data_IF_446238310634
#
_entry.id   IF_446238310634
#
_cell.length_a   1.000
_cell.length_b   1.000
_cell.length_c   1.000
_cell.angle_alpha   90.00
_cell.angle_beta   90.00
_cell.angle_gamma   90.00
#
_symmetry.space_group_name_H-M   'P 1'
#
loop_
_entity.id
_entity.type
_entity.pdbx_description
1 polymer ?
#
# COMPACT_ATOMS: atom_id res chain seq x y z
N UNK A 1 -28.93 13.18 17.90
CA UNK A 1 -27.51 12.34 18.48
C UNK A 1 -27.08 11.95 17.82
N UNK A 2 -25.56 12.05 17.46
CA UNK A 2 -24.82 11.42 16.41
C UNK A 2 -23.89 10.34 17.91
N UNK A 3 -24.21 9.34 17.25
CA UNK A 3 -23.28 8.61 18.72
C UNK A 3 -21.79 8.35 18.12
N UNK A 4 -21.07 8.82 19.06
CA UNK A 4 -19.87 9.49 18.88
C UNK A 4 -19.46 8.02 19.08
N UNK A 5 -18.72 7.86 17.51
CA UNK A 5 -17.89 6.30 17.10
C UNK A 5 -16.82 6.42 17.97
N UNK A 6 -16.42 5.82 18.63
CA UNK A 6 -15.54 5.28 19.21
C UNK A 6 -14.14 5.64 18.39
N UNK A 7 -13.43 6.72 18.36
CA UNK A 7 -12.44 7.08 17.62
C UNK A 7 -11.20 5.75 17.47
N UNK A 8 -11.14 5.32 18.48
CA UNK A 8 -10.17 3.80 19.10
C UNK A 8 -10.87 2.94 17.71
N UNK A 9 -11.92 2.73 17.95
CA UNK A 9 -12.63 1.66 16.81
C UNK A 9 -12.48 2.17 15.79
N UNK A 10 -12.74 3.57 14.87
CA UNK A 10 -12.90 3.91 13.45
C UNK A 10 -10.84 3.96 13.19
N UNK A 11 -10.11 3.83 14.25
CA UNK A 11 -9.20 3.72 13.64
C UNK A 11 -8.60 2.26 13.41
N UNK A 12 -8.84 1.20 14.12
CA UNK A 12 -8.69 -0.56 14.45
C UNK A 12 -9.71 -0.06 12.81
N UNK A 13 -10.67 -0.12 12.93
CA UNK A 13 -11.38 -0.34 11.64
C UNK A 13 -10.76 -0.28 10.20
N UNK A 14 -10.17 1.08 9.96
CA UNK A 14 -9.38 1.42 9.09
C UNK A 14 -8.14 0.59 8.82
N UNK A 15 -7.10 0.59 10.15
CA UNK A 15 -6.34 -0.27 10.27
C UNK A 15 -6.24 -1.93 10.37
N UNK A 16 -7.28 -2.56 10.63
CA UNK A 16 -8.24 -3.98 10.61
C UNK A 16 -8.44 -4.34 8.80
N UNK A 17 -8.60 -3.46 8.11
CA UNK A 17 -8.54 -3.88 6.64
C UNK A 17 -7.56 -4.76 5.95
N UNK A 18 -7.68 -5.51 5.34
CA UNK A 18 -6.78 -6.49 4.64
C UNK A 18 -5.59 -5.69 3.84
N UNK A 19 -4.57 -5.49 3.66
CA UNK A 19 -3.73 -4.76 2.95
C UNK A 19 -3.28 -5.25 2.44
N UNK A 20 -3.49 -6.67 1.78
CA UNK A 20 -2.86 -7.50 1.38
C UNK A 20 -1.03 -8.24 2.04
N UNK A 21 -0.86 -9.15 1.26
CA UNK A 21 0.75 -9.89 1.83
C UNK A 21 1.67 -8.45 1.64
N UNK A 22 2.06 -8.03 2.42
CA UNK A 22 3.28 -7.27 2.92
C UNK A 22 3.03 -5.54 2.62
N UNK A 23 1.30 -5.21 3.30
CA UNK A 23 0.90 -4.11 3.73
C UNK A 23 1.05 -3.96 4.97
N UNK A 24 0.96 -2.47 5.55
CA UNK A 24 0.98 -2.10 7.07
C UNK A 24 0.09 -0.79 7.19
N UNK A 25 -0.13 -0.16 8.48
CA UNK A 25 -0.53 0.63 8.46
C UNK A 25 -0.07 1.23 10.32
N UNK A 26 -0.41 2.54 10.38
CA UNK A 26 0.11 2.83 11.85
C UNK A 26 -0.55 4.49 12.18
N UNK A 27 -0.39 4.67 13.06
CA UNK A 27 -0.95 6.11 13.69
C UNK A 27 -0.53 6.02 15.03
N UNK A 28 -0.05 8.11 15.09
CA UNK A 28 0.75 8.33 15.42
C UNK A 28 -0.23 9.68 16.52
N UNK A 29 0.31 9.76 17.97
CA UNK A 29 -0.27 11.25 18.36
C UNK A 29 0.70 12.02 17.78
N UNK A 30 0.37 13.57 18.14
CA UNK A 30 0.86 14.82 17.92
C UNK A 30 2.53 15.34 18.59
N UNK A 31 2.71 13.94 19.26
CA UNK A 31 4.03 13.83 19.62
C UNK A 31 5.15 13.18 18.89
N UNK A 32 4.68 12.24 18.36
CA UNK A 32 5.29 11.35 17.11
C UNK A 32 5.37 9.98 17.56
N UNK A 33 4.45 9.55 18.63
CA UNK A 33 4.74 8.49 19.15
C UNK A 33 3.68 7.68 18.65
N UNK A 34 3.89 6.41 18.69
CA UNK A 34 3.45 5.13 18.28
C UNK A 34 1.89 4.95 18.87
N UNK A 35 0.44 5.17 18.76
CA UNK A 35 -0.54 4.83 18.93
C UNK A 35 -1.12 3.39 18.58
N UNK A 36 -0.77 3.11 17.59
CA UNK A 36 -1.08 1.76 17.08
C UNK A 36 -0.61 1.77 15.40
N UNK A 37 0.01 0.52 15.44
CA UNK A 37 0.34 -0.67 14.27
C UNK A 37 0.34 -1.56 13.89
N UNK A 38 0.06 -2.08 12.89
CA UNK A 38 -0.49 -3.66 12.27
C UNK A 38 0.23 -3.78 10.53
N UNK A 39 0.49 -4.79 10.17
CA UNK A 39 0.66 -5.09 8.91
C UNK A 39 2.51 -5.18 9.01
N UNK A 40 2.82 -4.95 7.91
CA UNK A 40 4.54 -4.53 7.28
C UNK A 40 5.01 -3.28 7.23
N UNK A 41 4.91 -2.72 8.85
CA UNK A 41 5.72 -1.37 8.80
C UNK A 41 5.84 -1.34 10.02
N UNK A 42 7.17 -0.50 9.98
CA UNK A 42 8.18 -0.15 10.67
C UNK A 42 7.92 0.85 12.12
N UNK A 43 6.83 0.56 13.09
CA UNK A 43 6.93 1.51 14.44
C UNK A 43 7.85 2.24 14.69
N UNK A 44 9.07 2.20 14.80
CA UNK A 44 10.10 2.98 15.29
C UNK A 44 10.48 4.22 14.46
N UNK A 45 9.51 4.02 12.99
CA UNK A 45 9.85 5.31 12.36
C UNK A 45 8.86 6.26 12.37
N UNK A 46 7.74 6.33 13.15
CA UNK A 46 6.92 6.83 13.92
C UNK A 46 7.31 8.41 13.96
N UNK A 47 8.03 8.86 14.73
CA UNK A 47 8.45 10.12 14.63
C UNK A 47 8.93 10.75 13.23
N UNK A 48 9.56 9.98 12.73
CA UNK A 48 9.61 10.50 11.02
C UNK A 48 9.00 11.03 10.13
N UNK A 49 7.63 10.05 10.12
CA UNK A 49 6.59 10.25 9.26
C UNK A 49 5.92 11.25 9.71
N UNK A 50 5.58 11.49 11.51
CA UNK A 50 4.99 12.62 11.34
C UNK A 50 5.96 14.02 11.61
N UNK A 51 7.19 14.09 11.49
CA UNK A 51 8.05 14.67 11.41
C UNK A 51 7.90 15.63 9.22
N UNK A 52 7.67 14.51 8.74
CA UNK A 52 7.06 14.58 7.24
C UNK A 52 6.45 15.42 7.03
N UNK A 53 4.80 14.85 7.33
CA UNK A 53 3.59 15.82 7.86
C UNK A 53 3.66 16.93 7.63
N UNK A 54 4.36 17.15 9.27
CA UNK A 54 4.63 18.67 9.41
C UNK A 54 5.39 19.60 8.69
N UNK A 55 6.34 18.98 8.09
CA UNK A 55 7.21 20.04 6.98
C UNK A 55 6.38 19.99 5.58
N UNK A 56 5.67 19.09 5.75
CA UNK A 56 5.05 19.24 4.43
C UNK A 56 3.93 20.44 4.71
N UNK A 57 2.82 20.15 5.63
CA UNK A 57 2.06 21.28 6.28
C UNK A 57 2.40 22.63 5.93
N UNK A 58 3.77 23.11 5.86
CA UNK A 58 4.60 24.37 5.70
C UNK A 58 4.65 24.81 4.61
N UNK A 59 4.37 24.06 3.18
CA UNK A 59 4.38 24.05 1.98
C UNK A 59 3.44 25.33 1.71
N UNK A 60 2.19 25.28 2.18
CA UNK A 60 1.30 26.28 2.20
C UNK A 60 0.98 27.32 3.07
N UNK A 61 2.53 27.47 3.80
CA UNK A 61 2.08 28.93 4.43
C UNK A 61 1.91 28.49 5.91
N UNK A 62 1.12 27.54 5.95
CA UNK A 62 0.53 27.28 7.16
C UNK A 62 -0.53 27.70 7.32
N UNK A 63 -1.51 28.11 6.69
CA UNK A 63 -2.80 28.52 6.27
C UNK A 63 -3.56 27.63 5.80
N UNK A 64 -3.21 26.13 5.38
CA UNK A 64 -4.08 25.20 4.34
C UNK A 64 -4.95 24.75 5.36
N UNK A 65 -6.22 24.38 4.91
CA UNK A 65 -7.38 24.50 5.93
C UNK A 65 -6.92 22.44 5.81
N UNK A 66 -6.61 21.87 5.45
CA UNK A 66 -6.11 20.34 4.59
C UNK A 66 -5.30 20.12 4.93
N UNK A 67 -4.19 19.28 5.61
CA UNK A 67 -2.95 18.70 5.46
C UNK A 67 -2.52 18.26 4.52
N UNK A 68 -1.49 18.12 3.81
CA UNK A 68 -1.05 17.89 2.69
C UNK A 68 -1.12 16.45 2.91
N UNK A 69 -1.30 15.41 1.76
CA UNK A 69 -0.57 13.97 1.34
C UNK A 69 0.78 13.58 1.13
N UNK A 70 1.78 13.26 1.47
CA UNK A 70 2.67 12.21 1.34
C UNK A 70 2.94 11.32 0.84
N UNK A 71 3.46 10.79 -0.33
CA UNK A 71 3.53 9.39 -0.76
C UNK A 71 4.95 9.45 -0.89
N UNK A 72 5.61 8.27 -0.47
CA UNK A 72 6.83 7.87 -0.58
C UNK A 72 6.57 6.75 -1.19
N UNK A 73 7.33 6.38 -2.44
CA UNK A 73 7.41 5.44 -4.15
C UNK A 73 8.45 4.99 -3.52
N UNK A 74 8.55 3.26 -3.50
CA UNK A 74 9.61 2.46 -3.91
C UNK A 74 9.05 1.59 -4.65
N UNK A 75 10.27 0.69 -5.55
CA UNK A 75 9.72 -0.42 -6.07
C UNK A 75 8.66 -1.51 -5.60
N UNK A 76 8.95 -1.57 -4.42
CA UNK A 76 7.71 -2.70 -3.40
C UNK A 76 6.88 -1.78 -2.75
N UNK A 77 6.35 -0.89 -2.85
CA UNK A 77 5.61 -0.61 -2.03
C UNK A 77 5.49 1.15 -1.94
N UNK A 78 4.64 2.04 -1.92
CA UNK A 78 3.96 3.26 -1.47
C UNK A 78 3.69 3.42 0.06
N UNK A 79 4.10 4.46 0.39
CA UNK A 79 3.97 5.07 1.71
C UNK A 79 3.30 6.03 1.54
N UNK A 80 1.87 6.27 1.87
CA UNK A 80 1.14 7.15 2.28
C UNK A 80 1.11 8.13 3.84
N UNK A 81 1.31 9.18 4.06
CA UNK A 81 1.09 9.75 5.19
C UNK A 81 0.44 11.09 4.70
N UNK A 82 -0.82 11.05 6.31
CA UNK A 82 -1.31 12.48 5.98
C UNK A 82 -1.64 12.34 7.53
N UNK A 83 -1.76 14.02 7.69
CA UNK A 83 -1.85 14.24 9.17
C UNK A 83 -3.78 14.73 9.52
N UNK A 84 -4.12 14.03 10.53
CA UNK A 84 -5.43 14.10 11.02
C UNK A 84 -5.60 14.55 11.95
N UNK A 85 -6.38 16.05 12.17
CA UNK A 85 -6.57 17.11 13.88
C UNK A 85 -5.17 16.83 14.92
N UNK A 86 -3.98 16.51 14.23
CA UNK A 86 -2.39 16.00 14.77
C UNK A 86 -2.20 14.94 14.68
N UNK A 87 -3.29 13.94 14.04
CA UNK A 87 -2.06 12.42 14.78
C UNK A 87 -1.92 12.18 13.16
N UNK A 88 -0.69 11.74 13.30
CA UNK A 88 -0.19 11.35 11.89
C UNK A 88 -0.73 9.87 11.30
N UNK A 89 -0.93 9.45 10.16
CA UNK A 89 -1.87 8.12 9.81
C UNK A 89 -0.72 7.64 8.67
N UNK A 90 -0.27 6.76 8.69
CA UNK A 90 0.62 5.98 7.58
C UNK A 90 0.23 4.83 6.90
N UNK A 91 -0.07 4.79 5.86
CA UNK A 91 -0.37 3.44 5.27
C UNK A 91 0.88 3.11 3.73
N UNK A 92 1.13 2.15 4.52
CA UNK A 92 1.64 0.90 3.24
C UNK A 92 0.97 0.47 2.78
N UNK A 93 1.29 0.52 1.42
CA UNK A 93 0.15 -0.23 0.23
C UNK A 93 1.28 -1.16 -0.90
N UNK A 94 1.86 -2.37 -0.59
CA UNK A 94 2.49 -3.41 -1.26
C UNK A 94 2.19 -2.54 -2.87
N UNK A 95 2.85 -2.65 -4.06
CA UNK A 95 2.99 -2.94 -5.20
C UNK A 95 2.17 -3.92 -5.67
N UNK A 96 1.18 -3.98 -6.39
CA UNK A 96 0.37 -4.75 -6.78
C UNK A 96 1.38 -5.39 -8.24
N UNK A 97 2.21 -6.48 -7.56
CA UNK A 97 2.51 -7.42 -8.32
C UNK A 97 1.76 -7.38 -9.93
N UNK A 98 1.49 -6.98 -11.06
CA UNK A 98 1.45 -7.20 -12.03
C UNK A 98 1.59 -8.72 -11.97
N UNK A 99 0.49 -9.85 -12.16
CA UNK A 99 0.90 -11.10 -12.31
C UNK A 99 1.36 -11.33 -13.75
N UNK A 100 2.36 -11.50 -13.71
CA UNK A 100 3.00 -11.67 -15.59
C UNK A 100 2.03 -12.96 -16.08
N UNK A 101 0.76 -11.78 -16.77
CA UNK A 101 -0.34 -12.77 -17.57
C UNK A 101 0.84 -13.76 -18.03
N UNK A 102 0.35 -15.10 -18.16
CA UNK A 102 1.17 -16.63 -18.63
C UNK A 102 1.35 -16.05 -20.12
N UNK A 103 2.64 -15.76 -20.43
CA UNK A 103 2.46 -16.08 -21.65
C UNK A 103 2.04 -17.07 -22.75
N UNK A 104 0.96 -16.31 -23.46
CA UNK A 104 0.33 -16.90 -24.55
C UNK A 104 1.59 -18.10 -25.31
N UNK A 105 1.97 -19.19 -24.80
CA UNK A 105 2.41 -20.44 -25.44
C UNK A 105 2.16 -20.47 -26.97
N UNK A 106 2.87 -19.71 -28.08
CA UNK A 106 2.97 -19.54 -29.35
C UNK A 106 3.34 -21.50 -29.75
N UNK A 107 1.91 -22.29 -29.87
CA UNK A 107 2.38 -23.45 -30.35
C UNK A 107 2.49 -23.14 -31.58
N UNK A 108 3.71 -23.21 -31.74
CA UNK A 108 4.31 -23.80 -33.11
C UNK A 108 4.74 -25.15 -33.58
N UNK A 109 3.10 -24.86 -34.34
CA UNK A 109 2.92 -26.32 -35.46
C UNK A 109 4.18 -26.52 -35.97
N UNK A 110 4.79 -27.28 -35.33
CA UNK A 110 6.08 -28.13 -36.24
C UNK A 110 5.37 -29.41 -36.77
N UNK A 111 5.43 -29.62 -37.97
CA UNK A 111 4.79 -30.07 -39.15
C UNK A 111 5.26 -31.97 -39.06
N UNK A 112 4.61 -32.48 -38.87
CA UNK A 112 5.01 -34.24 -39.77
C UNK A 112 4.28 -34.53 -41.37
N UNK A 113 5.35 -34.27 -41.60
CA UNK A 113 5.39 -35.14 -43.27
C UNK A 113 4.43 -36.31 -43.16
N UNK A 114 3.52 -36.51 -44.27
CA UNK A 114 3.15 -38.01 -44.68
C UNK A 114 3.87 -38.93 -45.60
N UNK A 115 4.50 -39.91 -44.86
CA UNK A 115 5.35 -41.03 -45.77
C UNK A 115 3.79 -41.93 -45.88
N UNK A 116 4.10 -42.73 -47.65
CA UNK A 116 3.20 -43.54 -48.34
C UNK A 116 3.43 -45.03 -47.75
N UNK A 117 2.77 -45.64 -47.45
CA UNK A 117 2.70 -46.96 -47.21
C UNK A 117 2.51 -47.80 -48.28
N UNK A 118 3.88 -48.54 -47.92
CA UNK A 118 4.65 -49.69 -48.96
C UNK A 118 4.04 -51.13 -48.24
N UNK A 119 3.46 -51.58 -49.13
CA UNK A 119 3.64 -53.33 -49.05
C UNK A 119 2.00 -53.91 -48.13
N UNK A 120 1.48 -55.08 -48.83
CA UNK A 120 1.26 -55.81 -49.60
C UNK A 120 1.18 -57.15 -48.56
N UNK A 121 -0.15 -57.89 -49.33
CA UNK A 121 0.01 -59.59 -49.11
C UNK A 121 -1.33 -59.62 -49.71
#
# INVERSE_FOLDING_TARGET
MAKSVDGRAAIDMVLSRDNGDGGGALCNDPSGLNLHSRGNIDASKAGAYTSLARLAAQLDGGGGVEAPVISIETDNAATIVKEYAGHCVVMRVPASKAEEGESAGDTEVSGAAQQPQEGGQ
#
